data_IF_251546929970
#
_entry.id   IF_251546929970
#
_cell.length_a   1.000
_cell.length_b   1.000
_cell.length_c   1.000
_cell.angle_alpha   90.00
_cell.angle_beta   90.00
_cell.angle_gamma   90.00
#
_symmetry.space_group_name_H-M   'P 1'
#
loop_
_entity.id
_entity.type
_entity.pdbx_description
1 polymer ?
#
# COMPACT_ATOMS: atom_id res chain seq x y z
N UNK A 1 6.48 1.06 31.48
CA UNK A 1 6.39 1.34 30.86
C UNK A 1 6.79 1.62 30.01
N UNK A 2 6.60 1.94 29.96
CA UNK A 2 6.51 2.01 28.89
C UNK A 2 6.68 2.75 28.52
N UNK A 3 7.46 2.29 27.93
CA UNK A 3 7.69 3.00 27.66
C UNK A 3 7.93 2.43 27.03
N UNK A 4 8.03 2.20 26.24
CA UNK A 4 7.97 2.15 25.19
C UNK A 4 7.35 2.09 24.76
N UNK A 5 7.01 1.62 24.92
CA UNK A 5 5.98 1.83 23.72
C UNK A 5 6.31 2.74 23.04
N UNK A 6 6.49 3.70 22.98
CA UNK A 6 6.45 3.48 22.62
C UNK A 6 7.11 3.65 21.30
N UNK A 7 7.31 3.42 21.03
CA UNK A 7 7.67 3.01 20.39
C UNK A 7 6.96 2.94 19.48
N UNK A 8 6.86 2.80 19.15
CA UNK A 8 6.80 2.19 18.08
C UNK A 8 5.39 2.28 18.20
N UNK A 9 5.25 2.69 17.22
CA UNK A 9 3.89 1.91 17.19
C UNK A 9 3.96 0.75 16.77
N UNK A 10 3.64 -0.21 18.03
CA UNK A 10 3.74 -1.30 17.74
C UNK A 10 2.33 -1.86 16.94
N UNK A 11 1.39 -1.10 16.68
CA UNK A 11 0.18 -1.24 15.72
C UNK A 11 -0.21 -0.72 14.66
N UNK A 12 1.38 -0.91 14.26
CA UNK A 12 1.64 -0.05 12.90
C UNK A 12 2.24 -0.73 11.74
N UNK A 13 1.71 -1.37 10.50
CA UNK A 13 2.15 -1.93 9.27
C UNK A 13 2.75 -0.65 8.44
N UNK A 14 3.54 -1.26 7.60
CA UNK A 14 4.16 -1.11 6.16
C UNK A 14 4.52 -1.92 5.59
N UNK A 15 3.58 -1.83 4.53
CA UNK A 15 3.58 -2.61 3.31
C UNK A 15 3.92 -1.84 1.75
N UNK A 16 4.63 -3.31 1.49
CA UNK A 16 5.77 -2.77 0.39
C UNK A 16 5.52 -3.54 -0.03
N UNK A 17 4.69 -2.60 -2.08
CA UNK A 17 4.67 -3.94 -3.35
C UNK A 17 5.33 -3.60 -4.27
N UNK A 18 5.84 -4.57 -4.75
CA UNK A 18 6.89 -4.25 -5.27
C UNK A 18 7.39 -6.03 -6.22
N UNK A 19 7.50 -6.06 -7.25
CA UNK A 19 7.65 -7.25 -8.09
C UNK A 19 8.94 -7.69 -7.84
N UNK A 20 9.15 -6.83 -7.94
CA UNK A 20 11.33 -7.34 -7.74
C UNK A 20 12.04 -6.77 -7.02
N UNK A 21 11.89 -5.83 -6.06
CA UNK A 21 12.68 -5.11 -5.14
C UNK A 21 12.58 -5.70 -3.89
N UNK A 22 13.41 -6.12 -2.95
CA UNK A 22 12.83 -6.53 -1.62
C UNK A 22 12.82 -5.51 -0.65
N UNK A 23 11.73 -5.63 0.25
CA UNK A 23 11.70 -4.90 1.35
C UNK A 23 12.53 -4.22 2.39
N UNK A 24 12.72 -3.09 2.32
CA UNK A 24 13.80 -3.39 3.92
C UNK A 24 13.13 -4.21 5.28
N UNK A 25 14.11 -4.05 6.05
CA UNK A 25 13.76 -4.84 7.32
C UNK A 25 12.35 -3.59 7.75
N UNK A 26 11.42 -4.81 8.55
CA UNK A 26 9.88 -4.40 8.79
C UNK A 26 8.96 -3.69 7.81
N UNK A 27 9.22 -4.27 6.89
CA UNK A 27 8.10 -3.99 5.93
C UNK A 27 7.59 -5.68 5.65
N UNK A 28 6.09 -5.97 5.70
CA UNK A 28 5.86 -6.71 5.14
C UNK A 28 5.42 -6.66 3.25
N UNK A 29 6.51 -7.46 2.62
CA UNK A 29 6.79 -7.38 1.16
C UNK A 29 5.36 -7.96 0.61
N UNK A 30 4.87 -7.29 -0.39
CA UNK A 30 4.16 -8.16 -1.46
C UNK A 30 4.18 -8.08 -2.82
N UNK A 31 4.11 -8.93 -3.27
CA UNK A 31 4.30 -8.99 -4.94
C UNK A 31 3.36 -8.65 -6.02
N UNK A 32 1.93 -8.89 -5.68
CA UNK A 32 0.84 -8.75 -6.30
C UNK A 32 -0.51 -8.04 -5.65
N UNK A 33 -1.27 -7.30 -6.01
CA UNK A 33 -1.98 -6.67 -5.71
C UNK A 33 -3.09 -7.68 -4.52
N UNK A 34 -3.80 -8.88 -5.27
CA UNK A 34 -4.21 -9.74 -4.52
C UNK A 34 -3.56 -9.91 -3.19
N UNK A 35 -2.45 -10.53 -2.58
CA UNK A 35 -1.34 -10.43 -2.26
C UNK A 35 -1.45 -9.22 -1.13
N UNK A 36 -1.72 -8.08 -1.31
CA UNK A 36 -1.76 -6.92 -0.92
C UNK A 36 -3.08 -6.97 0.34
N UNK A 37 -4.16 -6.98 -0.99
CA UNK A 37 -5.18 -6.98 -0.28
C UNK A 37 -5.19 -8.39 0.86
N UNK A 38 -5.03 -9.16 0.64
CA UNK A 38 -5.24 -10.13 1.88
C UNK A 38 -4.27 -10.07 3.46
N UNK A 39 -3.15 -9.16 3.01
CA UNK A 39 -2.91 -8.77 3.88
C UNK A 39 -3.22 -7.42 4.65
N UNK A 40 -4.01 -6.57 3.59
CA UNK A 40 -4.68 -5.13 4.75
C UNK A 40 -5.65 -5.56 5.10
N UNK A 41 -6.35 -6.83 4.75
CA UNK A 41 -7.70 -7.50 5.24
C UNK A 41 -7.11 -7.91 6.63
N UNK A 42 -6.22 -9.04 6.72
CA UNK A 42 -5.75 -9.52 7.83
C UNK A 42 -5.18 -8.29 9.04
N UNK A 43 -4.90 -7.10 8.80
CA UNK A 43 -4.00 -6.47 9.21
C UNK A 43 -5.22 -5.14 10.02
N UNK A 44 -5.99 -5.08 9.23
CA UNK A 44 -7.17 -4.34 9.33
C UNK A 44 -8.08 -5.09 10.59
N UNK A 45 -8.44 -5.89 10.53
CA UNK A 45 -9.39 -7.09 11.64
C UNK A 45 -8.05 -6.92 13.42
N UNK A 46 -7.08 -6.02 12.75
CA UNK A 46 -6.50 -6.48 14.13
C UNK A 46 -6.39 -4.93 14.19
N UNK A 47 -7.02 -3.77 13.88
CA UNK A 47 -7.13 -2.36 14.40
C UNK A 47 -5.42 -2.01 14.04
N UNK A 48 -4.27 -2.79 13.64
CA UNK A 48 -3.52 -1.97 12.82
C UNK A 48 -3.61 -0.92 12.04
N UNK A 49 -2.66 0.25 12.22
CA UNK A 49 -1.99 1.44 11.37
C UNK A 49 -1.96 0.90 10.10
N UNK A 50 -2.27 1.15 8.88
CA UNK A 50 -1.35 0.32 7.69
C UNK A 50 -1.22 1.91 6.98
N UNK A 51 0.42 1.84 6.44
CA UNK A 51 0.94 2.54 5.78
C UNK A 51 1.58 1.35 4.33
N UNK A 52 0.97 2.08 2.93
CA UNK A 52 1.72 1.67 1.77
C UNK A 52 2.56 2.44 1.17
N UNK A 53 3.86 1.77 1.66
CA UNK A 53 5.26 2.31 1.01
C UNK A 53 5.49 2.07 -0.21
N UNK A 54 6.18 2.40 -0.97
CA UNK A 54 7.20 1.55 -2.24
C UNK A 54 6.02 1.13 -3.14
N UNK A 55 4.99 1.53 -3.44
CA UNK A 55 4.05 1.40 -4.42
C UNK A 55 4.40 1.56 -5.95
N UNK A 56 4.61 0.06 -6.14
CA UNK A 56 5.38 -0.03 -8.02
C UNK A 56 4.40 -0.19 -8.36
N UNK A 57 4.05 0.82 -9.59
CA UNK A 57 3.26 0.67 -10.68
C UNK A 57 3.19 -0.94 -11.49
N UNK A 58 4.06 -1.15 -12.45
CA UNK A 58 4.54 -1.96 -12.77
C UNK A 58 4.26 -3.66 -12.29
N UNK A 59 3.91 -4.43 -11.98
CA UNK A 59 3.92 -5.62 -11.57
C UNK A 59 4.13 -6.50 -11.76
N UNK A 60 4.62 -6.44 -13.42
CA UNK A 60 5.57 -7.52 -14.17
C UNK A 60 4.47 -8.94 -14.34
N UNK A 61 4.98 -9.83 -13.85
CA UNK A 61 3.85 -11.39 -14.21
C UNK A 61 3.17 -11.01 -13.11
N UNK A 62 3.54 -10.64 -11.58
CA UNK A 62 2.17 -10.51 -11.06
C UNK A 62 1.04 -9.94 -10.91
N UNK A 63 1.59 -8.92 -12.17
CA UNK A 63 0.00 -8.54 -12.62
C UNK A 63 -1.21 -9.24 -13.47
N UNK A 64 -1.02 -10.46 -13.17
CA UNK A 64 -1.83 -11.73 -13.32
C UNK A 64 -2.99 -11.96 -12.12
N UNK A 65 -2.42 -11.26 -10.92
CA UNK A 65 -2.48 -11.65 -9.59
C UNK A 65 -3.40 -10.52 -9.10
N UNK A 66 -4.37 -9.75 -9.47
CA UNK A 66 -5.18 -8.66 -9.44
C UNK A 66 -4.55 -7.25 -10.24
N UNK A 67 -4.06 -7.82 -11.31
CA UNK A 67 -3.32 -6.20 -11.89
C UNK A 67 -2.28 -5.81 -11.50
N UNK A 68 -2.22 -4.32 -11.94
CA UNK A 68 -1.19 -3.54 -11.95
C UNK A 68 -1.10 -2.92 -10.44
N UNK A 69 -0.38 -1.67 -9.88
CA UNK A 69 -0.83 -1.34 -8.67
C UNK A 69 -1.89 -0.63 -8.49
N UNK A 70 -2.49 -0.03 -9.63
CA UNK A 70 -3.34 1.23 -9.72
C UNK A 70 -4.93 0.19 -8.96
N UNK A 71 -4.94 -0.85 -9.28
CA UNK A 71 -5.78 -1.91 -9.07
C UNK A 71 -6.08 -1.76 -7.65
N UNK A 72 -4.97 -1.62 -7.25
CA UNK A 72 -5.30 -1.56 -5.31
C UNK A 72 -5.58 -0.76 -4.96
N UNK A 73 -5.15 1.11 -5.55
CA UNK A 73 -5.74 2.40 -5.29
C UNK A 73 -7.40 2.29 -5.55
N UNK A 74 -8.01 1.51 -6.79
CA UNK A 74 -8.96 1.81 -6.90
C UNK A 74 -9.67 0.78 -5.88
N UNK A 75 -9.16 -0.53 -5.65
CA UNK A 75 -10.01 -1.46 -4.88
C UNK A 75 -10.09 -0.26 -2.88
N UNK A 76 -9.23 0.05 -2.67
CA UNK A 76 -9.00 1.05 -1.47
C UNK A 76 -10.08 2.22 -1.81
N UNK A 77 -10.37 2.93 -2.75
CA UNK A 77 -11.50 3.55 -3.35
C UNK A 77 -12.98 3.37 -3.10
N UNK A 78 -13.13 1.94 -3.26
CA UNK A 78 -14.37 1.55 -3.32
C UNK A 78 -15.00 1.06 -2.30
N UNK A 79 -13.76 0.71 -1.01
CA UNK A 79 -13.51 0.73 0.02
C UNK A 79 -13.96 1.60 1.15
N UNK A 80 -13.69 2.96 0.45
CA UNK A 80 -13.68 4.17 1.14
C UNK A 80 -12.88 4.26 2.40
N UNK A 81 -11.62 3.37 1.90
CA UNK A 81 -9.87 3.08 2.58
C UNK A 81 -9.20 4.48 2.55
N UNK A 82 -8.39 5.41 2.78
CA UNK A 82 -7.55 5.95 2.98
C UNK A 82 -6.44 5.90 3.31
N UNK A 83 -5.65 4.89 3.35
CA UNK A 83 -4.36 4.59 3.83
C UNK A 83 -3.38 5.42 3.33
N UNK A 84 -2.36 6.38 3.95
CA UNK A 84 -1.25 6.93 3.72
C UNK A 84 -0.30 6.18 2.67
N UNK A 85 0.03 6.30 1.76
CA UNK A 85 0.41 6.17 0.53
C UNK A 85 1.68 6.62 0.20
N UNK A 86 2.67 5.87 -0.34
CA UNK A 86 3.91 6.38 -1.17
C UNK A 86 3.91 5.70 -2.16
N UNK A 87 4.10 6.49 -3.12
CA UNK A 87 5.01 6.07 -4.48
C UNK A 87 5.90 5.44 -4.64
N UNK A 88 5.94 4.77 -5.71
CA UNK A 88 7.45 4.21 -6.29
C UNK A 88 8.04 3.52 -7.05
N UNK A 89 7.48 4.18 -8.32
CA UNK A 89 7.72 3.50 -9.77
C UNK A 89 8.21 4.33 -11.01
N UNK A 90 9.16 3.78 -11.31
CA UNK A 90 9.56 4.81 -12.62
C UNK A 90 9.17 5.03 -14.06
N UNK A 91 7.45 3.93 -14.49
CA UNK A 91 6.57 4.60 -15.00
C UNK A 91 5.98 6.19 -14.65
N UNK A 92 6.19 6.76 -15.13
CA UNK A 92 5.61 7.99 -15.34
C UNK A 92 4.40 8.22 -15.91
N UNK A 93 3.96 7.28 -16.34
CA UNK A 93 2.08 7.35 -16.77
C UNK A 93 1.64 6.99 -16.02
N UNK A 94 1.74 5.90 -15.53
CA UNK A 94 1.38 4.92 -14.30
C UNK A 94 1.58 5.85 -13.36
N UNK A 95 2.19 6.30 -12.83
CA UNK A 95 2.73 7.50 -11.71
C UNK A 95 1.64 8.66 -11.63
N UNK A 96 1.48 9.16 -12.98
CA UNK A 96 0.45 10.07 -13.07
C UNK A 96 -0.99 9.59 -13.04
N UNK A 97 -1.30 8.32 -12.81
CA UNK A 97 -2.58 7.64 -13.32
C UNK A 97 -2.61 7.79 -11.56
N UNK A 98 -2.16 7.24 -11.08
CA UNK A 98 -2.12 6.95 -9.41
C UNK A 98 -2.02 8.01 -8.68
N UNK A 99 -1.71 9.21 -8.89
CA UNK A 99 -1.38 10.19 -8.44
C UNK A 99 -2.89 11.32 -8.11
N UNK A 100 -3.57 10.71 -9.75
CA UNK A 100 -4.60 11.66 -9.92
C UNK A 100 -5.64 10.79 -8.95
N UNK A 101 -5.68 10.09 -8.77
CA UNK A 101 -6.87 9.22 -7.72
C UNK A 101 -6.73 9.37 -6.47
N UNK A 102 -5.33 9.72 -6.41
CA UNK A 102 -4.72 9.78 -5.28
C UNK A 102 -5.37 11.28 -4.77
N UNK A 103 -4.85 11.91 -5.64
CA UNK A 103 -5.24 13.37 -5.02
C UNK A 103 -7.10 13.84 -5.33
N UNK A 104 -7.91 12.79 -5.78
CA UNK A 104 -8.82 13.26 -6.10
C UNK A 104 -9.76 13.00 -4.77
N UNK A 105 -9.55 11.73 -4.51
CA UNK A 105 -10.22 10.77 -3.39
C UNK A 105 -9.36 10.95 -2.15
N UNK A 106 -8.15 10.71 -1.86
CA UNK A 106 -7.61 11.16 -0.22
C UNK A 106 -7.52 12.62 0.32
N UNK A 107 -7.71 13.92 -0.40
CA UNK A 107 -7.61 15.23 -0.39
C UNK A 107 -8.69 15.39 0.34
N UNK A 108 -9.78 14.41 -0.05
CA UNK A 108 -10.76 14.94 0.66
C UNK A 108 -10.88 14.46 2.47
N UNK A 109 -10.49 13.95 2.70
CA UNK A 109 -9.95 13.79 4.35
C UNK A 109 -9.53 14.20 5.27
N UNK A 110 -9.20 15.11 4.68
CA UNK A 110 -8.65 16.53 5.88
C UNK A 110 -9.59 17.36 6.13
#
# INVERSE_FOLDING_TARGET
>A
MGTNQKQIAPNSVRIWLDDESAAPDGYVHCHSVNESINQIEFYAQKSVTIELRDLDHDLGDYAKDGGDAIKLIDWLCERNTFYKIVLHTANPVGRANMMRTINRYWQEKD
#
